data_IF_378386547228
#
_entry.id   IF_378386547228
#
_cell.length_a   1.000
_cell.length_b   1.000
_cell.length_c   1.000
_cell.angle_alpha   90.00
_cell.angle_beta   90.00
_cell.angle_gamma   90.00
#
_symmetry.space_group_name_H-M   'P 1'
#
loop_
_entity.id
_entity.type
_entity.pdbx_description
1 polymer ?
#
# COMPACT_ATOMS: atom_id res chain seq x y z
N UNK A 1 1.79 -3.38 23.87
CA UNK A 1 1.92 -3.07 22.75
C UNK A 1 0.89 -2.04 22.33
N UNK A 2 0.85 -0.74 21.73
CA UNK A 2 -0.06 0.01 21.20
C UNK A 2 -0.29 -0.56 19.77
N UNK A 3 -1.80 -0.43 19.67
CA UNK A 3 -1.98 -0.56 18.56
C UNK A 3 -1.88 0.57 17.51
N UNK A 4 -2.23 0.10 16.61
CA UNK A 4 -1.47 1.31 15.37
C UNK A 4 -2.70 2.29 15.14
N UNK A 5 -2.29 3.19 14.19
CA UNK A 5 -3.70 3.91 14.17
C UNK A 5 -4.87 3.40 12.85
N UNK A 6 -4.52 2.13 12.48
CA UNK A 6 -5.24 1.96 11.73
C UNK A 6 -6.33 0.56 12.30
N UNK A 7 -5.50 -0.19 13.25
CA UNK A 7 -6.92 -0.73 13.80
C UNK A 7 -7.47 0.26 14.71
N UNK A 8 -6.99 1.58 15.49
CA UNK A 8 -7.82 2.41 16.05
C UNK A 8 -9.27 3.05 15.21
N UNK A 9 -8.57 3.30 13.73
CA UNK A 9 -9.83 3.77 12.56
C UNK A 9 -11.08 2.67 12.71
N UNK A 10 -10.63 1.11 12.58
CA UNK A 10 -11.10 0.09 12.50
C UNK A 10 -11.88 -0.51 13.61
N UNK A 11 -11.34 -0.19 14.68
CA UNK A 11 -12.33 -0.10 16.15
C UNK A 11 -13.41 1.56 16.40
N UNK A 12 -12.96 2.36 15.20
CA UNK A 12 -13.87 3.58 15.27
C UNK A 12 -13.62 4.19 16.30
N UNK A 13 -12.50 4.10 16.94
CA UNK A 13 -11.59 5.09 17.95
C UNK A 13 -11.57 6.59 16.99
N UNK A 14 -10.99 6.37 16.16
CA UNK A 14 -10.19 7.41 15.33
C UNK A 14 -11.21 7.84 14.05
N UNK A 15 -11.72 9.03 13.88
CA UNK A 15 -12.64 8.76 12.36
C UNK A 15 -11.93 8.87 11.33
N UNK A 16 -12.47 8.34 10.05
CA UNK A 16 -11.97 8.17 8.95
C UNK A 16 -13.35 8.37 7.53
N UNK A 17 -12.78 8.34 6.91
CA UNK A 17 -13.78 8.31 5.72
C UNK A 17 -13.79 6.85 4.83
N UNK A 18 -14.46 5.95 5.14
CA UNK A 18 -14.53 4.81 4.76
C UNK A 18 -14.98 4.69 3.48
N UNK A 19 -14.08 3.70 2.33
CA UNK A 19 -15.22 3.71 0.72
C UNK A 19 -15.07 2.00 0.36
N UNK A 20 -14.33 1.08 1.88
CA UNK A 20 -15.10 -0.32 1.70
C UNK A 20 -14.27 -0.80 2.82
N UNK A 21 -15.02 -1.84 3.48
CA UNK A 21 -15.54 -2.84 4.36
C UNK A 21 -15.55 -4.19 4.24
N UNK A 22 -14.69 -5.46 4.48
CA UNK A 22 -15.25 -6.34 4.48
C UNK A 22 -14.53 -7.23 5.90
N UNK A 23 -14.59 -8.45 6.42
CA UNK A 23 -14.10 -9.03 7.58
C UNK A 23 -12.62 -9.10 7.66
N UNK A 24 -12.02 -8.70 6.38
CA UNK A 24 -10.37 -8.90 6.53
C UNK A 24 -9.29 -7.61 5.83
N UNK A 25 -10.72 -6.76 5.09
CA UNK A 25 -9.80 -5.17 4.73
C UNK A 25 -11.05 -4.16 4.57
N UNK A 26 -9.90 -3.08 5.08
CA UNK A 26 -10.49 -1.62 5.01
C UNK A 26 -10.01 -0.51 4.19
N UNK A 27 -10.54 0.14 3.51
CA UNK A 27 -10.36 1.02 2.87
C UNK A 27 -10.97 2.60 3.38
N UNK A 28 -10.28 3.26 2.88
CA UNK A 28 -10.96 4.49 3.67
C UNK A 28 -9.40 5.43 2.97
N UNK A 29 -10.03 6.87 2.97
CA UNK A 29 -9.27 8.28 2.64
C UNK A 29 -8.09 8.04 3.09
N UNK A 30 -6.80 8.86 2.52
CA UNK A 30 -5.73 9.22 3.01
C UNK A 30 -6.30 10.44 3.49
N UNK A 31 -5.77 11.01 4.82
CA UNK A 31 -6.07 12.09 5.68
C UNK A 31 -5.05 13.31 4.94
N UNK A 32 -3.94 12.44 4.25
CA UNK A 32 -3.11 13.81 3.91
C UNK A 32 -3.17 13.59 2.54
N UNK A 33 -4.02 13.74 1.65
CA UNK A 33 -3.92 13.65 0.09
C UNK A 33 -3.17 13.48 -0.49
N UNK A 34 -1.59 13.10 -0.84
CA UNK A 34 -0.97 13.30 -2.19
C UNK A 34 -1.66 14.04 -3.39
N UNK A 35 -2.82 13.22 -4.24
CA UNK A 35 -3.52 13.77 -4.99
C UNK A 35 -5.15 13.89 -5.16
N UNK A 36 -6.03 14.59 -5.15
CA UNK A 36 -7.63 13.83 -4.61
C UNK A 36 -7.86 12.57 -5.73
N UNK A 37 -8.46 11.99 -3.98
CA UNK A 37 -8.88 10.29 -4.34
C UNK A 37 -8.06 9.46 -3.79
N UNK A 38 -6.58 9.54 -3.42
CA UNK A 38 -5.55 9.01 -2.78
C UNK A 38 -6.19 8.08 -1.48
N UNK A 39 -6.13 7.05 -1.69
CA UNK A 39 -6.88 6.00 -0.60
C UNK A 39 -6.02 4.63 0.26
N UNK A 40 -6.45 4.24 1.03
CA UNK A 40 -5.51 3.61 1.78
C UNK A 40 -5.96 2.02 1.74
N UNK A 41 -5.13 1.07 1.69
CA UNK A 41 -6.07 -0.14 1.69
C UNK A 41 -5.20 -1.17 2.61
N UNK A 42 -5.89 -1.65 3.94
CA UNK A 42 -5.28 -2.30 5.04
C UNK A 42 -5.90 -3.42 5.64
N UNK A 43 -5.03 -4.13 5.68
CA UNK A 43 -5.69 -5.57 6.70
C UNK A 43 -6.29 -4.95 7.70
N UNK A 44 -7.66 -6.05 8.12
CA UNK A 44 -8.15 -5.70 9.84
C UNK A 44 -7.44 -6.35 10.57
N UNK A 45 -6.65 -7.68 10.15
CA UNK A 45 -5.48 -8.01 10.84
C UNK A 45 -4.37 -7.04 11.41
N UNK A 46 -3.92 -6.53 12.57
CA UNK A 46 -3.09 -5.92 12.48
C UNK A 46 -1.66 -6.57 12.78
N UNK A 47 -0.87 -6.70 11.41
CA UNK A 47 0.35 -6.84 11.20
C UNK A 47 1.68 -5.75 10.61
N UNK A 48 2.58 -6.14 10.77
CA UNK A 48 3.44 -4.86 10.23
C UNK A 48 3.79 -4.85 8.81
N UNK A 49 4.09 -6.46 8.69
CA UNK A 49 4.44 -5.85 7.16
C UNK A 49 3.78 -7.43 6.28
N UNK A 50 4.17 -7.29 4.89
CA UNK A 50 3.60 -8.34 4.04
C UNK A 50 4.08 -9.47 4.08
N UNK A 51 5.11 -9.75 4.78
CA UNK A 51 6.35 -11.16 5.30
C UNK A 51 5.24 -11.45 6.14
N UNK A 52 4.50 -11.08 6.97
CA UNK A 52 3.69 -11.89 7.68
C UNK A 52 2.50 -12.24 7.91
N UNK A 53 2.11 -11.95 6.09
CA UNK A 53 0.58 -12.53 5.51
C UNK A 53 0.86 -13.81 5.30
N UNK A 54 -0.44 -13.68 5.53
CA UNK A 54 -0.48 -15.86 4.74
C UNK A 54 -1.08 -15.42 3.18
N UNK A 55 -1.01 -16.35 2.52
CA UNK A 55 -0.76 -16.04 0.81
C UNK A 55 -2.53 -15.37 0.93
N UNK A 56 -3.95 -16.00 0.92
CA UNK A 56 -4.70 -15.78 0.97
C UNK A 56 -5.25 -13.98 1.18
N UNK A 57 -4.76 -13.83 2.33
CA UNK A 57 -4.96 -12.07 3.12
C UNK A 57 -4.07 -11.63 1.90
N UNK A 58 -2.76 -11.84 1.52
CA UNK A 58 -2.14 -11.01 0.61
C UNK A 58 -3.26 -10.81 -1.30
N UNK A 59 -3.30 -12.12 -1.03
CA UNK A 59 -4.48 -12.28 -2.44
C UNK A 59 -5.72 -11.27 -2.41
N UNK A 60 -6.42 -11.50 -0.77
CA UNK A 60 -7.58 -10.45 -0.86
C UNK A 60 -6.91 -8.94 -0.97
N UNK A 61 -5.91 -8.51 -0.06
CA UNK A 61 -5.82 -7.27 -0.24
C UNK A 61 -5.55 -6.47 -1.46
N UNK A 62 -4.55 -7.61 -2.00
CA UNK A 62 -4.47 -6.85 -3.53
C UNK A 62 -5.78 -6.57 -4.34
N UNK A 63 -6.83 -7.43 -4.67
CA UNK A 63 -7.63 -7.79 -5.43
C UNK A 63 -8.74 -6.48 -4.58
N UNK A 64 -8.81 -6.64 -3.46
CA UNK A 64 -9.75 -4.59 -3.05
C UNK A 64 -8.53 -3.47 -3.38
N UNK A 65 -7.44 -3.76 -3.67
CA UNK A 65 -6.55 -2.80 -3.59
C UNK A 65 -6.83 -1.98 -5.58
N UNK A 66 -6.92 -3.41 -5.84
CA UNK A 66 -7.41 -3.24 -7.78
C UNK A 66 -9.19 -3.05 -8.01
N UNK A 67 -9.44 -3.15 -7.10
CA UNK A 67 -11.08 -2.76 -7.28
C UNK A 67 -11.10 -1.13 -6.71
N UNK A 68 -10.55 -0.61 -6.02
CA UNK A 68 -10.18 1.11 -5.37
C UNK A 68 -9.39 1.99 -6.31
N UNK A 69 -8.27 0.54 -7.03
CA UNK A 69 -7.81 1.49 -8.06
C UNK A 69 -8.82 1.62 -9.86
N UNK A 70 -9.68 0.62 -9.89
CA UNK A 70 -10.60 1.02 -10.40
C UNK A 70 -11.27 2.39 -10.51
N UNK A 71 -11.91 2.22 -9.06
CA UNK A 71 -13.40 3.14 -8.86
C UNK A 71 -12.32 4.14 -8.90
N UNK A 72 -11.17 4.42 -8.36
CA UNK A 72 -10.82 6.06 -8.63
C UNK A 72 -9.84 6.60 -9.88
N UNK A 73 -9.50 5.33 -10.93
CA UNK A 73 -9.76 6.05 -12.35
C UNK A 73 -10.79 6.30 -12.65
N UNK A 74 -11.98 5.96 -12.30
CA UNK A 74 -13.39 6.06 -13.15
C UNK A 74 -13.69 7.57 -12.50
N UNK A 75 -13.78 7.41 -11.32
CA UNK A 75 -14.14 8.99 -10.31
C UNK A 75 -13.04 10.15 -10.91
N UNK A 76 -11.90 9.93 -10.86
CA UNK A 76 -10.94 10.97 -11.32
C UNK A 76 -10.27 11.26 -12.33
N UNK A 77 -10.28 10.33 -13.28
CA UNK A 77 -9.83 10.00 -14.43
C UNK A 77 -8.28 10.91 -14.72
N UNK A 78 -7.17 10.30 -13.35
CA UNK A 78 -5.75 10.31 -13.45
C UNK A 78 -5.19 10.12 -14.59
N UNK A 79 -4.15 10.86 -14.61
CA UNK A 79 -3.39 10.17 -16.25
C UNK A 79 -2.51 8.68 -15.32
N UNK A 80 -2.54 8.05 -14.73
CA UNK A 80 -1.31 6.95 -13.99
C UNK A 80 -2.18 7.01 -12.68
N UNK A 81 -1.59 6.02 -12.30
CA UNK A 81 -1.62 5.21 -10.75
C UNK A 81 -0.43 4.53 -10.02
N UNK A 82 -0.35 4.90 -8.95
CA UNK A 82 0.76 4.10 -8.00
C UNK A 82 0.29 3.35 -7.14
N UNK A 83 0.69 2.14 -7.28
CA UNK A 83 0.23 1.05 -6.11
C UNK A 83 1.48 0.98 -5.11
N UNK A 84 1.89 1.61 -4.00
CA UNK A 84 2.63 1.45 -3.10
C UNK A 84 2.65 0.78 -1.69
N UNK A 85 2.92 0.01 -1.86
CA UNK A 85 3.38 -0.88 -0.11
C UNK A 85 4.68 -0.91 0.22
N UNK A 86 4.95 -0.65 1.67
CA UNK A 86 5.75 -0.38 2.32
C UNK A 86 6.04 -1.26 3.68
N UNK A 87 6.94 -1.79 3.97
CA UNK A 87 7.74 -2.24 4.82
C UNK A 87 8.95 -1.93 5.39
N UNK A 88 8.49 -1.77 6.99
CA UNK A 88 10.02 -1.06 8.03
C UNK A 88 9.85 0.08 7.48
N UNK A 89 10.31 1.09 8.44
CA UNK A 89 11.03 2.18 8.19
C UNK A 89 11.81 2.15 7.20
N UNK A 90 13.28 1.40 6.81
CA UNK A 90 14.07 1.59 5.61
C UNK A 90 12.85 1.10 4.19
N UNK A 91 12.12 0.66 4.42
CA UNK A 91 10.98 0.37 3.22
C UNK A 91 10.07 1.62 3.03
N UNK A 92 10.35 2.83 4.22
CA UNK A 92 9.45 3.95 3.93
C UNK A 92 8.14 3.57 4.26
N UNK A 93 8.09 2.93 5.42
CA UNK A 93 6.66 2.77 6.27
C UNK A 93 6.75 3.45 7.49
N UNK A 94 6.23 4.13 7.23
CA UNK A 94 4.98 4.93 8.52
C UNK A 94 4.49 4.64 9.40
N UNK A 95 3.64 3.90 8.64
CA UNK A 95 2.42 2.96 9.52
C UNK A 95 2.54 2.13 9.87
N UNK A 96 3.09 1.40 11.31
CA UNK A 96 3.16 -0.18 11.35
C UNK A 96 2.47 -1.39 11.24
N UNK A 97 1.74 -1.21 10.16
CA UNK A 97 0.14 -1.61 10.03
C UNK A 97 0.51 -2.04 7.64
N UNK A 98 0.53 -3.49 7.75
CA UNK A 98 -0.14 -3.24 6.14
C UNK A 98 -0.92 -2.67 5.76
N UNK A 99 -0.51 -2.22 4.46
CA UNK A 99 -1.43 -1.29 3.96
C UNK A 99 -0.69 -0.91 2.45
N UNK A 100 -1.45 -0.38 1.66
CA UNK A 100 -1.25 -0.03 0.58
C UNK A 100 -2.21 0.90 0.02
N UNK A 101 -1.52 2.17 -0.42
CA UNK A 101 -1.19 3.27 -1.44
C UNK A 101 -1.96 3.06 -2.58
N UNK A 102 -2.87 3.84 -3.13
CA UNK A 102 -3.58 3.64 -4.24
C UNK A 102 -3.77 5.29 -4.84
N UNK A 103 -2.55 5.39 -5.19
CA UNK A 103 -2.41 7.11 -5.49
C UNK A 103 -3.01 7.31 -6.80
N UNK A 104 -3.68 8.41 -6.86
CA UNK A 104 -4.18 8.77 -8.38
C UNK A 104 -2.80 9.77 -8.75
N UNK A 105 -2.13 9.53 -9.85
CA UNK A 105 -1.19 10.72 -10.36
C UNK A 105 -1.59 11.17 -11.89
N UNK A 106 -0.76 12.36 -12.08
CA UNK A 106 -0.61 13.27 -13.12
C UNK A 106 0.36 14.09 -12.93
N UNK A 107 1.08 14.35 -14.44
CA UNK A 107 2.17 14.71 -15.10
C UNK A 107 2.24 15.95 -14.04
N UNK A 108 3.32 16.06 -13.19
CA UNK A 108 4.07 17.52 -12.75
C UNK A 108 3.67 17.51 -11.29
N UNK A 109 2.79 16.42 -10.96
CA UNK A 109 2.02 16.34 -8.92
C UNK A 109 2.61 16.82 -8.73
N UNK A 110 4.18 16.97 -8.19
CA UNK A 110 5.00 16.91 -7.44
C UNK A 110 5.48 15.48 -6.32
N UNK A 111 4.67 14.88 -6.29
CA UNK A 111 4.79 13.44 -6.03
C UNK A 111 6.24 12.38 -6.83
N UNK A 112 7.29 12.21 -5.76
CA UNK A 112 8.49 11.50 -6.87
C UNK A 112 8.61 10.41 -5.68
N UNK A 113 9.38 9.15 -6.61
CA UNK A 113 9.89 7.85 -6.29
C UNK A 113 11.23 7.88 -7.03
N UNK A 114 12.56 7.94 -6.06
CA UNK A 114 13.66 8.67 -6.84
C UNK A 114 14.30 7.71 -6.11
N UNK A 115 15.38 6.31 -6.33
CA UNK A 115 16.10 5.35 -6.01
C UNK A 115 17.49 4.98 -6.77
N UNK A 116 18.79 5.26 -6.05
CA UNK A 116 19.73 4.81 -7.00
C UNK A 116 19.14 3.68 -8.13
N UNK A 117 20.18 3.64 -9.26
CA UNK A 117 20.59 2.49 -9.99
C UNK A 117 21.40 2.01 -10.09
N UNK A 118 21.77 0.71 -9.86
CA UNK A 118 22.98 0.03 -10.21
C UNK A 118 23.21 -0.84 -10.66
N UNK A 119 24.03 -0.96 -12.01
CA UNK A 119 24.04 -2.23 -12.76
C UNK A 119 25.39 -3.25 -12.39
N UNK A 120 24.87 -4.06 -11.75
CA UNK A 120 26.10 -5.39 -11.16
C UNK A 120 26.36 -6.27 -12.61
N UNK A 121 25.87 -6.31 -13.38
CA UNK A 121 25.88 -7.31 -14.17
C UNK A 121 25.78 -8.51 -13.93
N UNK A 122 25.28 -8.92 -15.14
CA UNK A 122 24.15 -10.67 -15.70
C UNK A 122 24.81 -11.59 -14.49
N UNK A 123 26.71 -11.75 -14.33
CA UNK A 123 27.07 -13.04 -13.39
C UNK A 123 26.99 -12.66 -11.81
N UNK A 124 26.52 -11.22 -11.72
CA UNK A 124 25.93 -11.05 -9.96
C UNK A 124 24.77 -11.25 -9.88
N UNK A 125 23.92 -10.90 -10.85
CA UNK A 125 22.77 -11.11 -10.82
C UNK A 125 22.07 -12.53 -10.72
N UNK A 126 22.46 -13.20 -10.87
CA UNK A 126 22.71 -14.80 -11.52
C UNK A 126 22.85 -15.23 -9.85
N UNK A 127 23.58 -14.75 -9.07
CA UNK A 127 24.32 -15.26 -7.72
C UNK A 127 23.47 -14.50 -6.91
N UNK A 128 23.04 -13.22 -7.44
CA UNK A 128 21.81 -12.67 -6.09
C UNK A 128 20.80 -13.43 -6.09
N UNK A 129 20.20 -13.82 -7.34
CA UNK A 129 19.18 -14.67 -7.78
C UNK A 129 18.90 -16.22 -7.07
N UNK A 130 20.33 -16.86 -7.10
CA UNK A 130 20.61 -17.70 -6.12
C UNK A 130 20.10 -18.17 -4.64
N UNK A 131 20.17 -16.95 -4.40
CA UNK A 131 20.42 -16.94 -2.46
C UNK A 131 18.60 -16.80 -2.73
N UNK A 132 17.87 -16.43 -3.54
CA UNK A 132 16.11 -15.79 -3.57
C UNK A 132 15.24 -17.77 -3.79
N UNK A 133 15.21 -18.09 -2.39
CA UNK A 133 13.64 -19.50 -2.60
C UNK A 133 12.76 -18.92 -2.40
N UNK A 134 11.95 -19.42 -2.93
CA UNK A 134 10.41 -19.71 -2.98
C UNK A 134 9.35 -20.82 -2.40
#
# INVERSE_FOLDING_TARGET
MSDSVFTRIIRREIPAVIVHEDAQVIAFMDAGQVNPGHVLVATKREVETVMELEEAEAAHLFAIATRVAKAVQAAFAPEGMTLLQTNKPAGWQTVPHVHIHVLPRYVGDGAELIWPRKEPGLAQLREYAARIRL
#
